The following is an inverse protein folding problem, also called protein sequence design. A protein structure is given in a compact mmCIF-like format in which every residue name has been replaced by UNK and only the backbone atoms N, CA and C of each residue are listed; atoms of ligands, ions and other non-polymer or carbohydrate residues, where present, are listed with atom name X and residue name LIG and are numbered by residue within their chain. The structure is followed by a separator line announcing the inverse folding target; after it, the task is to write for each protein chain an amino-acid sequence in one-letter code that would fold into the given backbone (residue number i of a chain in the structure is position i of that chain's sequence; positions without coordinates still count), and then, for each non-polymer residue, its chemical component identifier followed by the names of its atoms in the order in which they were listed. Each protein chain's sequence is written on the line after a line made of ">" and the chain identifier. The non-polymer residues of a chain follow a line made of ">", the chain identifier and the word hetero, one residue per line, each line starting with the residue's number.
data_IF_166352209216
#
_entry.id   IF_166352209216
#
_cell.length_a   1.000
_cell.length_b   1.000
_cell.length_c   1.000
_cell.angle_alpha   90.00
_cell.angle_beta   90.00
_cell.angle_gamma   90.00
#
_symmetry.space_group_name_H-M   'P 1'
#
loop_
_entity.id
_entity.type
_entity.pdbx_description
1 polymer ?
#
# COMPACT_ATOMS: atom_id res chain seq x y z
N UNK A 1 50.07 -1.17 -11.40
CA UNK A 1 48.92 -0.55 -12.20
C UNK A 1 47.52 -0.38 -11.53
N UNK A 2 47.65 0.74 -10.98
CA UNK A 2 46.34 0.81 -9.90
C UNK A 2 44.78 0.34 -10.48
N UNK A 3 44.52 -0.51 -9.83
CA UNK A 3 43.25 -0.76 -10.40
C UNK A 3 41.94 -0.20 -10.17
N UNK A 4 41.30 0.27 -11.45
CA UNK A 4 40.56 1.00 -11.62
C UNK A 4 38.92 0.69 -10.95
N UNK A 5 38.66 1.69 -10.08
CA UNK A 5 37.39 1.17 -9.30
C UNK A 5 36.19 0.79 -10.15
N UNK A 6 35.41 -0.03 -9.89
CA UNK A 6 33.92 -0.31 -10.35
C UNK A 6 33.25 0.66 -10.39
N UNK A 7 32.99 1.49 -11.90
CA UNK A 7 31.72 2.20 -11.40
C UNK A 7 30.24 1.56 -11.97
N UNK A 8 29.58 2.05 -10.78
CA UNK A 8 28.34 1.61 -10.39
C UNK A 8 27.34 2.68 -10.33
N UNK A 9 25.58 2.37 -11.35
CA UNK A 9 24.96 3.45 -11.78
C UNK A 9 23.39 2.97 -11.03
N UNK A 10 23.09 3.29 -10.17
CA UNK A 10 21.69 2.71 -10.13
C UNK A 10 20.57 4.42 -10.57
N UNK A 11 19.67 3.85 -11.11
CA UNK A 11 18.70 4.45 -12.05
C UNK A 11 17.30 4.76 -11.09
N UNK A 12 17.14 5.51 -10.31
CA UNK A 12 15.72 5.58 -9.51
C UNK A 12 16.30 5.87 -7.82
N UNK A 13 15.88 6.77 -7.16
CA UNK A 13 16.39 6.55 -5.71
C UNK A 13 14.99 6.50 -5.08
N UNK A 14 14.29 5.90 -5.50
CA UNK A 14 12.93 4.71 -4.73
C UNK A 14 13.59 4.02 -3.36
N UNK A 15 12.76 3.51 -2.99
CA UNK A 15 13.36 2.37 -1.93
C UNK A 15 14.06 1.36 -2.28
N UNK A 16 14.27 0.44 -3.16
CA UNK A 16 14.71 -0.33 -3.89
C UNK A 16 16.02 0.51 -4.33
N UNK A 17 16.19 1.11 -4.85
CA UNK A 17 17.84 1.70 -5.18
C UNK A 17 18.63 2.70 -4.09
N UNK A 18 17.54 3.36 -3.98
CA UNK A 18 18.74 3.33 -1.91
C UNK A 18 18.69 2.20 -1.29
N UNK A 19 18.13 1.43 -1.13
CA UNK A 19 18.35 0.20 -0.52
C UNK A 19 19.60 -0.80 -1.00
N UNK A 20 19.64 -0.64 -2.55
CA UNK A 20 20.87 -0.95 -3.32
C UNK A 20 22.29 -0.19 -2.64
N UNK A 21 21.74 0.85 -3.09
CA UNK A 21 23.14 1.89 -2.82
C UNK A 21 23.97 1.90 -1.16
N UNK A 22 22.60 1.45 -0.30
CA UNK A 22 23.32 1.35 0.78
C UNK A 22 23.75 0.00 1.70
N UNK A 23 23.58 -0.78 0.45
CA UNK A 23 24.05 -2.26 0.74
C UNK A 23 25.39 -1.92 0.25
N UNK A 24 25.69 -1.69 -0.71
CA UNK A 24 26.63 -1.55 -2.09
C UNK A 24 27.86 -0.94 -1.08
N UNK A 25 27.61 0.15 -0.61
CA UNK A 25 28.09 1.16 0.20
C UNK A 25 28.81 0.46 1.31
N UNK A 26 28.14 -0.36 1.94
CA UNK A 26 28.40 -0.84 3.18
C UNK A 26 29.46 -1.90 3.01
N UNK A 27 29.34 -2.58 1.81
CA UNK A 27 30.08 -4.16 1.51
C UNK A 27 31.22 -3.13 0.80
N UNK A 28 31.64 -2.67 0.27
CA UNK A 28 32.53 -2.64 -0.68
C UNK A 28 33.25 -0.70 -0.27
N UNK A 29 32.45 0.57 -0.01
CA UNK A 29 33.12 1.45 0.72
C UNK A 29 33.75 2.16 -0.82
N UNK A 30 34.59 2.70 -0.32
CA UNK A 30 35.31 3.23 -1.44
C UNK A 30 36.20 2.24 -2.52
N UNK A 31 36.02 1.47 -2.82
CA UNK A 31 36.16 0.30 -3.77
C UNK A 31 35.76 0.56 -4.96
N UNK A 32 34.12 1.09 -4.62
CA UNK A 32 33.48 1.30 -6.01
C UNK A 32 33.40 2.72 -6.05
N UNK A 33 32.70 3.02 -7.30
CA UNK A 33 32.33 4.56 -7.67
C UNK A 33 30.94 4.45 -7.70
N UNK A 34 29.99 5.12 -7.17
CA UNK A 34 28.62 4.53 -6.79
C UNK A 34 27.94 5.75 -7.05
N UNK A 35 27.19 5.88 -8.14
CA UNK A 35 26.38 7.39 -8.51
C UNK A 35 24.94 6.54 -8.60
N UNK A 36 23.70 7.52 -7.70
CA UNK A 36 22.47 7.28 -8.24
C UNK A 36 21.76 8.30 -8.44
N UNK A 37 21.14 8.09 -10.16
CA UNK A 37 20.41 9.25 -10.24
C UNK A 37 19.06 9.01 -10.34
N UNK A 38 18.16 9.89 -9.95
CA UNK A 38 16.92 10.55 -9.99
C UNK A 38 16.28 11.25 -11.09
N UNK A 39 14.77 10.57 -11.33
CA UNK A 39 14.84 11.40 -12.48
C UNK A 39 13.38 12.74 -11.82
N UNK A 40 13.08 12.52 -10.99
CA UNK A 40 12.48 13.61 -9.99
C UNK A 40 13.41 14.35 -9.25
N UNK A 41 12.75 15.53 -8.66
CA UNK A 41 13.40 16.64 -7.68
C UNK A 41 13.46 16.51 -6.11
N UNK A 42 13.12 15.03 -5.93
CA UNK A 42 13.01 14.32 -4.52
C UNK A 42 13.45 12.54 -4.64
N UNK A 43 14.30 12.63 -3.39
CA UNK A 43 13.98 11.06 -3.49
C UNK A 43 12.85 10.60 -2.81
N UNK A 44 12.94 9.27 -2.87
CA UNK A 44 11.32 8.83 -2.34
C UNK A 44 10.61 7.43 -3.02
N UNK A 45 11.12 7.84 -4.44
CA UNK A 45 9.75 7.86 -5.18
C UNK A 45 8.09 7.29 -5.28
N UNK A 46 7.53 6.62 -4.92
CA UNK A 46 6.42 5.94 -5.18
C UNK A 46 5.80 6.70 -2.94
N UNK A 47 7.20 6.99 -2.53
CA UNK A 47 6.67 7.11 -0.92
C UNK A 47 6.81 8.64 -1.21
N UNK A 48 5.68 9.49 -0.71
CA UNK A 48 5.29 10.85 -0.66
C UNK A 48 4.44 11.39 0.68
N UNK A 49 5.27 12.39 1.42
CA UNK A 49 4.34 12.58 2.44
C UNK A 49 4.35 13.78 1.64
N UNK A 50 3.10 14.96 1.77
CA UNK A 50 3.25 16.04 1.87
C UNK A 50 2.26 16.92 2.90
N UNK A 51 2.26 17.96 2.72
CA UNK A 51 1.46 19.25 3.84
C UNK A 51 0.51 19.43 3.40
N UNK A 52 -1.02 19.55 3.86
CA UNK A 52 -2.44 20.10 3.40
C UNK A 52 -2.65 20.27 4.68
N UNK A 53 -3.79 21.61 4.72
CA UNK A 53 -4.25 22.04 5.75
C UNK A 53 -2.97 22.41 7.02
N UNK A 54 -1.80 22.45 7.01
CA UNK A 54 -0.88 22.14 8.45
C UNK A 54 -0.90 20.66 9.06
N UNK A 55 -1.15 19.86 7.91
CA UNK A 55 -1.16 18.32 8.56
C UNK A 55 -0.12 17.80 7.76
N UNK A 56 0.74 16.53 8.12
CA UNK A 56 1.01 15.15 7.18
C UNK A 56 0.49 14.30 6.68
N UNK A 57 0.28 14.85 5.01
CA UNK A 57 -0.41 13.73 4.06
C UNK A 57 0.39 12.57 3.16
N UNK A 58 -0.04 11.37 3.30
CA UNK A 58 0.74 10.68 2.48
C UNK A 58 -0.09 10.81 1.36
N UNK A 59 1.01 11.06 0.31
CA UNK A 59 0.46 10.80 -1.10
C UNK A 59 0.54 9.49 -1.89
N UNK A 60 1.68 9.04 -1.09
CA UNK A 60 2.11 7.26 -2.06
C UNK A 60 1.36 6.21 -0.38
N UNK A 61 2.68 6.04 -0.73
CA UNK A 61 2.67 4.49 -0.15
C UNK A 61 2.37 5.05 1.78
N UNK A 62 1.11 4.99 1.95
CA UNK A 62 0.15 4.83 3.19
C UNK A 62 0.59 4.30 4.73
N UNK A 63 0.54 2.92 4.09
CA UNK A 63 0.36 1.64 5.23
C UNK A 63 2.06 0.87 5.08
N UNK A 64 1.97 0.12 6.37
CA UNK A 64 3.27 -0.86 6.30
C UNK A 64 2.09 -2.12 6.24
N UNK A 65 2.00 -2.85 5.91
CA UNK A 65 1.16 -4.60 5.68
C UNK A 65 1.86 -5.10 6.30
N UNK A 66 1.35 -5.69 7.64
CA UNK A 66 2.17 -6.53 8.25
C UNK A 66 3.41 -6.39 9.05
N UNK A 67 3.14 -6.31 10.35
CA UNK A 67 4.77 -5.82 10.98
C UNK A 67 5.39 -7.02 11.42
N UNK A 68 4.71 -8.58 11.80
CA UNK A 68 5.49 -9.79 11.57
C UNK A 68 6.30 -9.99 11.07
N UNK A 69 7.96 -10.52 11.00
CA UNK A 69 9.11 -10.42 10.20
C UNK A 69 9.07 -9.67 9.02
N UNK A 70 8.31 -8.43 8.82
CA UNK A 70 8.60 -7.12 7.87
C UNK A 70 9.60 -6.55 8.18
N UNK A 71 10.65 -6.57 7.21
CA UNK A 71 12.19 -5.91 7.52
C UNK A 71 11.73 -4.18 7.45
N UNK A 72 10.55 -4.03 6.71
CA UNK A 72 10.06 -2.32 6.68
C UNK A 72 9.61 -2.15 8.02
N UNK A 73 8.65 -2.83 8.87
CA UNK A 73 8.65 -2.40 9.76
C UNK A 73 9.71 -1.78 11.12
N UNK A 74 10.77 -2.96 10.64
CA UNK A 74 12.06 -2.99 11.35
C UNK A 74 12.85 -1.65 11.20
N UNK A 75 12.17 -1.36 10.04
CA UNK A 75 13.57 0.04 9.02
C UNK A 75 13.29 0.96 10.07
N UNK A 76 11.43 1.39 10.08
CA UNK A 76 10.73 2.29 10.21
C UNK A 76 10.68 2.59 12.17
N UNK A 77 10.65 1.24 12.36
CA UNK A 77 11.17 1.96 13.83
C UNK A 77 12.67 2.14 14.25
N UNK A 78 13.78 1.47 13.61
CA UNK A 78 15.15 1.75 13.90
C UNK A 78 14.99 3.77 13.40
N UNK A 79 14.05 4.43 12.55
CA UNK A 79 14.09 5.42 12.23
C UNK A 79 13.37 6.04 13.29
N UNK A 80 12.78 6.03 14.27
CA UNK A 80 12.13 6.37 15.22
C UNK A 80 11.00 7.00 14.85
N UNK A 81 10.20 6.58 13.20
CA UNK A 81 8.90 7.24 12.70
C UNK A 81 7.38 6.59 13.11
N UNK A 82 7.34 5.37 14.24
CA UNK A 82 6.62 4.59 14.89
C UNK A 82 6.28 5.35 15.96
N UNK A 83 4.81 6.29 15.65
CA UNK A 83 4.51 6.74 17.39
C UNK A 83 3.80 6.01 17.73
N UNK A 84 3.92 5.77 19.30
CA UNK A 84 3.42 5.09 20.49
C UNK A 84 1.70 4.91 20.38
N UNK A 85 1.43 3.99 20.49
CA UNK A 85 0.01 4.48 20.85
C UNK A 85 -0.72 4.67 21.81
N UNK A 86 0.30 5.09 22.88
CA UNK A 86 0.05 5.64 24.01
C UNK A 86 -0.07 7.06 23.88
N UNK A 87 0.81 8.11 22.80
CA UNK A 87 0.28 8.98 22.95
C UNK A 87 -0.91 9.67 22.28
N UNK A 88 -1.85 8.83 21.75
CA UNK A 88 -2.83 9.04 21.16
C UNK A 88 -4.37 9.08 22.15
N UNK A 89 -4.23 8.98 23.53
CA UNK A 89 -4.59 8.76 24.42
C UNK A 89 -6.17 7.75 24.22
N UNK A 90 -5.85 6.60 22.96
CA UNK A 90 -7.13 6.42 22.55
C UNK A 90 -7.54 5.11 23.22
N UNK A 91 -8.44 4.76 24.56
CA UNK A 91 -9.13 3.84 24.76
C UNK A 91 -9.89 2.87 24.02
N UNK A 92 -9.35 2.44 22.58
CA UNK A 92 -10.07 2.11 21.88
C UNK A 92 -9.30 0.65 21.62
N UNK A 93 -10.22 -0.63 21.57
CA UNK A 93 -9.26 -1.79 20.81
C UNK A 93 -9.49 -1.79 19.68
N UNK A 94 -10.13 -0.78 18.45
CA UNK A 94 -9.46 -0.90 17.33
C UNK A 94 -8.14 -0.09 16.96
N UNK A 95 -7.22 -0.08 15.84
CA UNK A 95 -6.58 0.66 15.42
C UNK A 95 -6.98 1.57 15.02
N UNK A 96 -5.99 2.53 15.31
CA UNK A 96 -6.34 4.34 16.46
C UNK A 96 -6.34 5.39 14.72
N UNK A 97 -6.72 4.55 13.36
CA UNK A 97 -6.74 5.18 12.32
C UNK A 97 -7.83 5.01 11.24
N UNK A 98 -8.61 4.21 11.81
CA UNK A 98 -10.12 3.90 11.68
C UNK A 98 -10.90 5.44 12.01
N UNK A 99 -10.67 6.28 13.10
CA UNK A 99 -11.32 6.80 13.69
C UNK A 99 -10.76 8.24 14.03
N UNK A 100 -10.48 9.19 13.12
CA UNK A 100 -9.79 10.20 13.34
C UNK A 100 -10.84 11.57 13.61
N UNK A 101 -12.43 11.25 14.16
CA UNK A 101 -13.63 12.16 13.86
C UNK A 101 -14.76 11.58 14.52
N UNK A 102 -14.80 10.90 15.66
CA UNK A 102 -15.04 10.53 16.41
C UNK A 102 -17.09 9.66 15.85
N UNK A 103 -16.94 9.68 14.57
CA UNK A 103 -18.45 9.54 13.85
C UNK A 103 -18.60 7.58 14.48
N UNK A 104 -19.74 7.40 14.18
CA UNK A 104 -20.54 6.31 14.97
C UNK A 104 -19.88 4.72 15.48
N UNK A 105 -19.65 4.57 16.76
CA UNK A 105 -19.72 3.07 16.84
C UNK A 105 -19.62 1.67 16.10
N UNK A 106 -20.57 1.97 15.38
CA UNK A 106 -21.21 1.21 14.08
C UNK A 106 -20.99 1.52 12.66
N UNK A 107 -20.01 0.86 11.93
CA UNK A 107 -20.01 1.67 10.50
C UNK A 107 -21.24 1.77 10.09
N UNK A 108 -21.57 2.87 9.71
CA UNK A 108 -22.90 3.50 8.58
C UNK A 108 -22.51 3.09 7.26
N UNK A 109 -23.40 2.46 6.58
CA UNK A 109 -23.25 2.01 5.25
C UNK A 109 -24.69 3.42 4.06
N UNK A 110 -24.16 3.97 3.21
CA UNK A 110 -24.99 4.67 2.48
C UNK A 110 -25.06 4.69 1.34
N UNK A 111 -26.23 4.03 0.46
CA UNK A 111 -26.27 4.50 -0.79
C UNK A 111 -27.01 5.80 -1.30
N UNK A 112 -26.51 6.31 -2.56
CA UNK A 112 -26.25 7.15 -3.39
C UNK A 112 -27.92 7.52 -2.83
N UNK A 113 -28.06 8.99 -3.06
CA UNK A 113 -29.48 9.77 -2.27
C UNK A 113 -29.84 9.73 -0.29
N UNK A 114 -28.37 9.26 -0.13
CA UNK A 114 -28.56 9.39 1.24
C UNK A 114 -29.49 8.09 2.45
N UNK A 115 -29.97 6.95 1.05
CA UNK A 115 -30.05 5.95 1.81
C UNK A 115 -29.26 4.96 2.63
N UNK A 116 -29.62 4.35 4.20
CA UNK A 116 -28.98 4.08 4.66
C UNK A 116 -29.53 1.95 4.29
N UNK A 117 -28.23 1.15 4.14
CA UNK A 117 -28.19 -0.01 3.74
C UNK A 117 -28.36 -0.52 5.14
N UNK A 118 -29.08 -2.21 4.92
CA UNK A 118 -29.27 -2.54 6.62
C UNK A 118 -28.18 -3.30 6.19
N UNK A 119 -27.11 -3.24 7.56
CA UNK A 119 -26.18 -3.54 8.66
C UNK A 119 -25.81 -5.35 8.39
N UNK A 120 -26.99 -5.89 8.46
CA UNK A 120 -27.10 -7.62 8.46
C UNK A 120 -26.94 -8.02 6.74
N UNK A 121 -27.34 -7.47 5.97
CA UNK A 121 -27.23 -7.37 4.28
C UNK A 121 -25.88 -7.30 4.39
N UNK A 122 -25.57 -6.04 4.64
CA UNK A 122 -23.63 -5.93 4.33
C UNK A 122 -22.63 -6.94 4.75
N UNK A 123 -23.27 -7.36 6.38
CA UNK A 123 -22.03 -8.51 6.90
C UNK A 123 -22.62 -9.70 6.29
N UNK A 124 -23.41 -10.00 5.57
CA UNK A 124 -23.01 -10.87 4.74
C UNK A 124 -22.73 -11.48 3.69
N UNK A 125 -22.45 -10.06 2.99
CA UNK A 125 -21.87 -9.99 1.38
C UNK A 125 -20.69 -9.59 1.42
N UNK A 126 -20.41 -8.87 2.74
CA UNK A 126 -18.82 -8.64 3.35
C UNK A 126 -18.34 -10.34 3.86
N UNK A 127 -18.99 -11.18 4.57
CA UNK A 127 -18.70 -12.40 5.34
C UNK A 127 -18.79 -13.45 3.45
N UNK A 128 -19.16 -13.13 2.31
CA UNK A 128 -19.15 -13.68 1.12
C UNK A 128 -17.78 -13.16 0.36
N UNK A 129 -17.74 -12.28 0.41
CA UNK A 129 -16.59 -12.08 -0.33
C UNK A 129 -15.28 -11.82 -0.10
N UNK A 130 -14.92 -12.00 1.38
CA UNK A 130 -13.88 -12.47 2.53
C UNK A 130 -13.75 -13.79 2.01
N UNK A 131 -14.77 -14.70 2.18
CA UNK A 131 -13.96 -16.31 2.51
C UNK A 131 -14.19 -16.27 0.53
N UNK A 132 -14.74 -15.67 -0.70
CA UNK A 132 -14.03 -16.18 -1.87
C UNK A 132 -12.70 -15.50 -1.83
N UNK A 133 -12.52 -14.46 -1.76
CA UNK A 133 -11.03 -13.77 -1.19
C UNK A 133 -9.83 -15.37 -1.05
N UNK A 134 -10.02 -15.40 0.24
CA UNK A 134 -9.47 -16.38 0.84
C UNK A 134 -9.30 -18.11 0.18
N UNK A 135 -10.03 -18.19 0.01
CA UNK A 135 -9.88 -19.27 -1.37
C UNK A 135 -9.14 -18.89 -2.44
N UNK A 136 -9.24 -17.70 -2.83
CA UNK A 136 -8.40 -17.42 -4.08
C UNK A 136 -7.09 -16.99 -3.22
N UNK A 137 -6.68 -17.09 -2.28
CA UNK A 137 -5.46 -16.75 -1.46
C UNK A 137 -5.22 -17.66 -1.03
N UNK A 138 -5.86 -19.18 -0.50
CA UNK A 138 -5.22 -20.37 -0.12
C UNK A 138 -4.82 -21.18 -1.35
N UNK A 139 -5.25 -21.07 -2.68
CA UNK A 139 -4.58 -21.50 -3.76
C UNK A 139 -5.88 -22.88 -4.08
N UNK A 140 -6.42 -23.60 -3.29
CA UNK A 140 -7.26 -24.44 -3.18
C UNK A 140 -8.49 -24.81 -4.76
N UNK A 141 -8.42 -23.61 -5.28
CA UNK A 141 -9.28 -23.45 -6.40
C UNK A 141 -8.67 -24.00 -7.50
N UNK A 142 -9.52 -24.86 -7.65
CA UNK A 142 -9.16 -25.21 -9.14
C UNK A 142 -10.30 -24.44 -10.42
N UNK A 143 -10.02 -23.80 -10.44
CA UNK A 143 -11.28 -22.72 -11.42
C UNK A 143 -10.87 -22.99 -12.95
N UNK A 144 -11.95 -23.03 -13.87
CA UNK A 144 -11.86 -22.63 -15.28
C UNK A 144 -12.15 -21.30 -16.08
N UNK A 145 -11.95 -20.61 -14.82
CA UNK A 145 -12.20 -18.75 -15.28
C UNK A 145 -10.96 -18.61 -15.22
N UNK A 146 -10.33 -17.25 -15.80
CA UNK A 146 -8.83 -16.89 -15.83
C UNK A 146 -8.48 -15.86 -15.15
N UNK A 147 -9.55 -15.17 -14.82
CA UNK A 147 -9.62 -13.56 -13.89
C UNK A 147 -9.82 -13.48 -12.31
N UNK A 148 -9.47 -12.77 -11.67
CA UNK A 148 -10.42 -12.75 -10.18
C UNK A 148 -11.98 -12.05 -10.40
N UNK A 149 -11.92 -11.11 -11.44
CA UNK A 149 -13.43 -11.00 -11.33
C UNK A 149 -14.45 -11.59 -11.74
N UNK A 150 -14.11 -12.53 -12.16
CA UNK A 150 -15.04 -13.52 -13.59
C UNK A 150 -15.76 -14.54 -12.34
N UNK A 151 -14.07 -15.31 -11.36
CA UNK A 151 -14.68 -16.13 -10.42
C UNK A 151 -15.64 -15.40 -9.66
N UNK A 152 -15.25 -14.26 -9.00
CA UNK A 152 -15.91 -13.47 -7.89
C UNK A 152 -17.44 -13.12 -8.09
N UNK A 153 -17.55 -12.88 -9.54
CA UNK A 153 -18.71 -12.65 -9.60
C UNK A 153 -19.58 -14.01 -10.20
N UNK A 154 -19.32 -15.25 -10.81
CA UNK A 154 -19.87 -16.40 -10.89
C UNK A 154 -20.19 -16.76 -9.34
N UNK A 155 -19.26 -17.09 -8.45
CA UNK A 155 -19.70 -17.29 -7.79
C UNK A 155 -20.46 -16.71 -6.45
N UNK A 156 -20.93 -15.66 -6.60
CA UNK A 156 -21.92 -14.24 -5.87
C UNK A 156 -22.63 -14.79 -6.78
N UNK A 157 -23.04 -14.87 -8.53
CA UNK A 157 -24.50 -15.14 -8.94
C UNK A 157 -24.93 -16.80 -7.96
N UNK A 158 -23.88 -17.83 -8.30
CA UNK A 158 -23.99 -18.90 -8.08
C UNK A 158 -25.15 -19.10 -6.17
N UNK A 159 -24.43 -18.05 -5.14
CA UNK A 159 -24.88 -17.97 -4.07
C UNK A 159 -25.98 -16.91 -3.99
N UNK A 160 -26.71 -16.27 -4.90
CA UNK A 160 -27.53 -15.34 -5.48
C UNK A 160 -28.79 -16.29 -4.99
N UNK A 161 -30.10 -16.30 -4.16
CA UNK A 161 -31.11 -17.13 -4.43
C UNK A 161 -31.71 -16.63 -5.55
N UNK A 162 -32.78 -18.07 -6.25
CA UNK A 162 -33.62 -17.09 -7.43
C UNK A 162 -34.67 -15.77 -6.87
N UNK A 163 -35.23 -15.63 -5.77
CA UNK A 163 -35.71 -14.60 -5.76
C UNK A 163 -34.63 -13.69 -5.68
N UNK A 164 -34.57 -12.98 -6.60
CA UNK A 164 -33.64 -11.67 -7.46
C UNK A 164 -34.44 -10.95 -6.55
N UNK A 165 -34.14 -9.52 -6.22
CA UNK A 165 -35.08 -8.59 -5.92
C UNK A 165 -34.19 -7.14 -5.34
N UNK A 166 -33.23 -7.22 -4.95
CA UNK A 166 -32.54 -6.02 -4.23
C UNK A 166 -31.21 -5.46 -5.15
N UNK A 167 -31.36 -4.44 -5.92
CA UNK A 167 -30.28 -3.42 -6.58
C UNK A 167 -28.96 -3.62 -5.35
N UNK A 168 -29.89 -3.35 -3.71
CA UNK A 168 -28.38 -2.61 -2.88
C UNK A 168 -27.43 -4.37 -2.72
N UNK A 169 -28.28 -5.25 -3.06
CA UNK A 169 -27.39 -6.91 -2.33
C UNK A 169 -25.74 -6.61 -4.15
N UNK A 170 -26.20 -6.48 -5.06
CA UNK A 170 -25.42 -5.97 -6.33
C UNK A 170 -24.56 -4.73 -6.10
N UNK A 171 -24.96 -3.70 -5.51
CA UNK A 171 -24.54 -2.51 -5.27
C UNK A 171 -23.46 -2.68 -4.28
N UNK A 172 -23.81 -3.52 -3.09
CA UNK A 172 -23.06 -3.49 -1.92
C UNK A 172 -21.67 -4.68 -2.59
N UNK A 173 -21.95 -5.45 -3.42
CA UNK A 173 -20.90 -6.68 -4.15
C UNK A 173 -20.16 -5.55 -4.97
N UNK A 174 -20.90 -5.02 -5.55
CA UNK A 174 -20.00 -4.01 -6.44
C UNK A 174 -19.06 -2.90 -5.58
N UNK A 175 -19.50 -2.57 -4.36
CA UNK A 175 -18.49 -2.24 -3.66
C UNK A 175 -17.39 -2.09 -2.58
N UNK A 176 -17.48 -3.79 -2.24
CA UNK A 176 -16.26 -4.72 -2.23
C UNK A 176 -15.42 -4.75 -3.53
N UNK A 177 -15.71 -5.01 -4.78
CA UNK A 177 -15.37 -4.99 -5.80
C UNK A 177 -14.44 -3.79 -6.16
N UNK A 178 -15.04 -2.52 -5.88
CA UNK A 178 -14.11 -1.33 -5.93
C UNK A 178 -13.15 -1.34 -4.49
N UNK A 179 -13.49 -1.94 -3.90
CA UNK A 179 -12.30 -1.94 -2.72
C UNK A 179 -10.87 -2.69 -2.99
N UNK A 180 -11.64 -3.95 -3.47
CA UNK A 180 -10.12 -4.84 -4.36
C UNK A 180 -9.22 -4.18 -5.26
N UNK A 181 -10.20 -3.09 -6.42
CA UNK A 181 -9.28 -2.55 -7.40
C UNK A 181 -8.68 -2.00 -6.69
N UNK A 182 -8.64 -1.06 -5.48
CA UNK A 182 -7.65 0.26 -4.65
C UNK A 182 -6.66 -1.13 -4.08
N UNK A 183 -6.77 -2.15 -3.51
CA UNK A 183 -5.80 -2.75 -3.19
C UNK A 183 -4.62 -3.33 -4.01
N UNK A 184 -5.59 -3.82 -5.30
CA UNK A 184 -4.63 -4.67 -6.29
C UNK A 184 -3.90 -3.96 -7.12
N UNK A 185 -4.29 -2.18 -7.44
CA UNK A 185 -4.09 -1.26 -8.39
C UNK A 185 -4.48 -1.47 -10.09
N UNK A 186 -5.87 -2.25 -10.59
CA UNK A 186 -6.05 -2.54 -11.45
C UNK A 186 -7.58 -1.61 -11.59
N UNK A 187 -7.64 -1.46 -12.87
CA UNK A 187 -8.49 -0.89 -13.27
C UNK A 187 -10.10 -1.85 -13.29
N UNK A 188 -9.76 -2.94 -13.80
CA UNK A 188 -10.79 -3.99 -13.28
C UNK A 188 -10.63 -5.58 -13.15
N UNK A 189 -11.09 -5.93 -12.19
CA UNK A 189 -10.61 -7.13 -11.54
C UNK A 189 -10.66 -8.22 -12.88
N UNK A 190 -11.54 -7.97 -13.78
CA UNK A 190 -11.17 -9.03 -14.83
C UNK A 190 -9.78 -9.46 -15.54
N UNK A 191 -9.28 -7.91 -15.47
CA UNK A 191 -8.04 -7.80 -15.99
C UNK A 191 -6.57 -8.37 -14.69
N UNK A 192 -7.03 -9.27 -13.77
CA UNK A 192 -6.50 -9.78 -13.01
C UNK A 192 -6.08 -11.43 -13.35
N UNK A 193 -5.04 -11.53 -12.87
CA UNK A 193 -5.38 -12.96 -12.72
C UNK A 193 -5.65 -14.06 -11.99
N UNK A 194 -5.94 -14.95 -11.87
CA UNK A 194 -6.60 -15.88 -10.86
C UNK A 194 -5.60 -16.47 -10.59
N UNK A 195 -4.58 -17.37 -11.36
CA UNK A 195 -3.59 -18.03 -10.51
C UNK A 195 -2.74 -17.57 -10.20
N UNK A 196 -2.07 -16.29 -10.58
CA UNK A 196 -1.34 -15.43 -9.93
C UNK A 196 -1.08 -14.74 -8.72
N UNK A 197 -2.54 -14.65 -8.65
CA UNK A 197 -3.45 -13.82 -7.37
C UNK A 197 -2.64 -14.34 -6.28
N UNK A 198 -2.17 -15.87 -6.36
CA UNK A 198 -2.05 -17.25 -4.97
C UNK A 198 -0.62 -16.94 -4.37
N UNK A 199 0.08 -16.29 -5.47
CA UNK A 199 1.44 -15.59 -5.15
C UNK A 199 1.77 -14.70 -4.28
N UNK A 200 1.03 -14.33 -4.43
CA UNK A 200 0.62 -12.80 -3.46
C UNK A 200 0.80 -13.05 -1.58
N UNK A 201 2.18 -12.58 -1.17
CA UNK A 201 2.33 -13.01 0.37
C UNK A 201 2.26 -11.62 1.10
N UNK A 202 1.25 -12.25 2.21
CA UNK A 202 1.07 -11.32 3.63
C UNK A 202 1.89 -11.39 4.25
N UNK A 203 2.62 -10.50 4.87
CA UNK A 203 2.89 -10.59 5.94
C UNK A 203 1.88 -10.64 7.24
N UNK A 204 2.26 -11.41 8.15
CA UNK A 204 0.85 -11.46 8.94
C UNK A 204 1.32 -9.98 10.31
N UNK A 205 0.36 -9.59 11.11
CA UNK A 205 -0.03 -8.86 12.23
C UNK A 205 -0.74 -7.76 11.34
N UNK A 206 -1.10 -6.84 12.11
CA UNK A 206 -1.94 -5.90 12.22
C UNK A 206 -1.15 -5.04 11.01
N UNK A 207 -1.07 -3.87 10.14
CA UNK A 207 -1.32 -3.10 9.06
C UNK A 207 -1.25 -1.91 9.95
N UNK A 208 -0.06 -1.07 9.86
CA UNK A 208 0.25 -0.05 10.77
C UNK A 208 0.41 1.57 9.74
N UNK A 209 -0.27 2.48 9.86
CA UNK A 209 0.11 3.40 9.26
C UNK A 209 1.12 4.17 9.78
N UNK A 210 2.11 5.12 9.08
CA UNK A 210 3.08 6.31 9.26
C UNK A 210 2.54 7.49 9.94
N UNK A 211 1.81 7.75 11.44
CA UNK A 211 1.48 8.55 11.66
C UNK A 211 2.08 10.21 11.92
N UNK A 212 3.33 10.23 11.43
CA UNK A 212 4.12 10.93 11.31
C UNK A 212 4.80 11.54 9.68
N UNK A 213 4.02 10.56 8.73
CA UNK A 213 4.57 10.38 7.58
C UNK A 213 5.40 9.47 7.66
N UNK A 214 5.38 8.13 6.69
CA UNK A 214 6.44 7.70 5.98
C UNK A 214 7.62 8.28 5.89
N UNK A 215 8.79 7.95 7.00
CA UNK A 215 9.96 8.93 7.59
C UNK A 215 10.54 9.36 6.23
N UNK A 216 10.49 10.67 5.72
CA UNK A 216 11.64 10.91 4.96
C UNK A 216 13.12 10.67 5.42
N UNK A 217 13.78 9.84 4.37
CA UNK A 217 14.57 9.76 4.43
C UNK A 217 15.33 10.19 6.03
N UNK A 218 16.10 9.91 7.28
CA UNK A 218 16.90 10.24 7.83
C UNK A 218 18.10 11.37 7.04
N UNK A 219 18.17 12.79 7.72
CA UNK A 219 19.17 13.60 7.03
C UNK A 219 20.16 13.24 6.95
N UNK A 220 20.98 11.89 8.20
CA UNK A 220 22.42 11.45 7.95
C UNK A 220 22.04 10.78 6.11
N UNK A 221 21.48 10.48 5.48
CA UNK A 221 21.30 9.70 4.31
C UNK A 221 21.73 10.90 3.13
N UNK A 222 20.91 12.12 3.45
CA UNK A 222 20.72 13.05 2.69
C UNK A 222 22.66 13.88 2.30
N UNK A 223 23.03 13.55 3.29
CA UNK A 223 24.19 14.24 3.46
C UNK A 223 25.63 13.68 2.68
N UNK A 224 25.11 12.52 2.67
CA UNK A 224 25.86 11.32 2.04
C UNK A 224 26.18 10.94 0.29
N UNK A 225 24.80 11.25 -0.17
CA UNK A 225 25.02 11.42 -1.47
C UNK A 225 24.79 12.84 -1.69
N UNK A 226 25.95 13.00 -3.32
CA UNK A 226 25.72 14.56 -3.43
C UNK A 226 24.89 14.08 -4.99
N UNK A 227 23.82 14.87 -4.17
CA UNK A 227 22.96 15.42 -5.19
C UNK A 227 23.73 16.40 -6.03
N UNK A 228 23.94 16.36 -7.21
CA UNK A 228 24.51 17.19 -8.35
C UNK A 228 22.85 17.58 -9.03
N UNK A 229 22.74 18.69 -8.87
CA UNK A 229 21.31 19.51 -9.61
C UNK A 229 21.90 19.22 -11.67
N UNK A 230 21.57 18.47 -12.03
CA UNK A 230 21.59 18.47 -13.86
C UNK A 230 20.68 20.42 -13.58
N UNK A 231 22.26 21.26 -14.18
CA UNK A 231 21.06 22.61 -14.27
C UNK A 231 21.12 22.79 -15.64
N UNK A 232 19.56 23.19 -15.63
CA UNK A 232 18.83 23.64 -16.41
C UNK A 232 19.49 25.07 -16.48
N UNK A 233 20.26 24.95 -17.89
CA UNK A 233 20.76 26.64 -18.26
C UNK A 233 19.68 26.88 -19.20
N UNK A 234 18.66 27.88 -18.66
CA UNK A 234 17.83 28.28 -19.51
C UNK A 234 18.74 29.86 -19.25
N UNK A 235 19.40 30.08 -20.34
CA UNK A 235 19.67 31.73 -20.85
C UNK A 235 18.60 31.91 -21.20
N UNK A 236 18.38 33.17 -20.06
CA UNK A 236 17.47 34.57 -20.82
C UNK A 236 18.01 34.91 -21.87
N UNK A 237 17.08 34.92 -23.00
CA UNK A 237 17.30 36.01 -23.99
C UNK A 237 15.65 36.69 -24.38
#
# INVERSE_FOLDING_TARGET
>A
MGSKKPRVLIVGAGMAGLAAARRLHACAGDLLDLVVLEAGERIGGRILTSEFAGAQVEIGATWIHGIDGNPMYDLVKKAGALRSRDELGSKSTLPSWERMDGFPTDPLTLAEGGLTVDPILLRRISALFSHLKQLIASGEIESDVPSVGAFLRREFQNCRDDFAGEWIEEAAFAMHECGERTYTAVDDLDSLDLAAEKEYLEFPGSTSPCPGGTPGFPSSWRKRFRQERCGSGAGSR
#
